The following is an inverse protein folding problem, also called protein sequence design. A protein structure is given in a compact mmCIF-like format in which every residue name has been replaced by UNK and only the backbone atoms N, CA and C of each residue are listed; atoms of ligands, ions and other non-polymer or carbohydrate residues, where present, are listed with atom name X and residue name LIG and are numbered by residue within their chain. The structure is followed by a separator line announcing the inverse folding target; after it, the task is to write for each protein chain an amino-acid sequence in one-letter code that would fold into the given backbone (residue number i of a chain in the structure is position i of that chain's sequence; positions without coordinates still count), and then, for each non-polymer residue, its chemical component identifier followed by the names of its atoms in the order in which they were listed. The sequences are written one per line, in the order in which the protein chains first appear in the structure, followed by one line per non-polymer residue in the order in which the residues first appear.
data_IF_776191834214
#
_entry.id   IF_776191834214
#
_cell.length_a   1.000
_cell.length_b   1.000
_cell.length_c   1.000
_cell.angle_alpha   90.00
_cell.angle_beta   90.00
_cell.angle_gamma   90.00
#
_symmetry.space_group_name_H-M   'P 1'
#
loop_
_entity.id
_entity.type
_entity.pdbx_description
1 polymer ?
#
# COMPACT_ATOMS: atom_id res chain seq x y z
N UNK A 1 -44.25 -9.35 1.46
CA UNK A 1 -43.64 -9.15 -0.25
C UNK A 1 -42.91 -7.87 0.37
N UNK A 2 -41.75 -8.02 0.79
CA UNK A 2 -41.03 -6.56 1.23
C UNK A 2 -39.92 -6.11 0.07
N UNK A 3 -40.75 -4.84 -0.59
CA UNK A 3 -39.71 -4.14 -1.36
C UNK A 3 -38.36 -3.51 -0.68
N UNK A 4 -37.31 -4.00 -0.97
CA UNK A 4 -36.05 -3.40 -0.88
C UNK A 4 -35.84 -2.31 -1.71
N UNK A 5 -36.60 -1.13 -1.18
CA UNK A 5 -35.51 0.20 -1.81
C UNK A 5 -34.12 0.11 -1.92
N UNK A 6 -33.40 -0.26 -2.91
CA UNK A 6 -32.08 0.37 -3.07
C UNK A 6 -32.03 1.73 -3.25
N UNK A 7 -30.95 2.17 -2.30
CA UNK A 7 -30.85 3.36 -2.98
C UNK A 7 -30.24 3.97 -3.95
N UNK A 8 -30.31 5.09 -4.95
CA UNK A 8 -28.93 5.47 -5.97
C UNK A 8 -27.71 4.97 -5.57
N UNK A 9 -26.86 5.35 -4.64
CA UNK A 9 -25.53 5.38 -3.82
C UNK A 9 -25.64 3.63 -3.77
N UNK A 10 -25.92 3.06 -3.62
CA UNK A 10 -25.53 1.53 -3.14
C UNK A 10 -25.81 1.25 -4.65
N UNK A 11 -25.91 1.55 -5.83
CA UNK A 11 -26.13 0.75 -7.17
C UNK A 11 -25.10 1.44 -7.74
N UNK A 12 -24.55 2.40 -7.33
CA UNK A 12 -22.93 3.63 -8.13
C UNK A 12 -21.79 2.77 -7.38
N UNK A 13 -21.98 2.55 -6.37
CA UNK A 13 -20.72 1.87 -5.10
C UNK A 13 -20.55 0.60 -6.33
N UNK A 14 -21.72 0.02 -5.83
CA UNK A 14 -21.40 -1.80 -6.43
C UNK A 14 -21.13 -1.50 -8.21
N UNK A 15 -21.24 -0.41 -8.69
CA UNK A 15 -20.62 -0.07 -10.47
C UNK A 15 -19.22 0.08 -9.90
N UNK A 16 -18.79 0.80 -9.47
CA UNK A 16 -17.61 1.42 -8.77
C UNK A 16 -16.72 0.16 -8.53
N UNK A 17 -17.42 -0.73 -8.02
CA UNK A 17 -16.64 -1.99 -7.27
C UNK A 17 -16.14 -2.95 -8.61
N UNK A 18 -17.32 -2.95 -9.16
CA UNK A 18 -17.06 -4.38 -10.46
C UNK A 18 -16.02 -3.47 -11.95
N UNK A 19 -16.17 -2.22 -11.76
CA UNK A 19 -15.37 -1.51 -12.78
C UNK A 19 -13.86 -1.44 -12.39
N UNK A 20 -13.67 -1.65 -10.81
CA UNK A 20 -12.55 -1.55 -10.18
C UNK A 20 -11.91 -3.02 -10.45
N UNK A 21 -12.95 -3.80 -10.13
CA UNK A 21 -12.67 -4.95 -10.35
C UNK A 21 -12.46 -5.80 -11.53
N UNK A 22 -12.74 -5.24 -12.92
CA UNK A 22 -12.49 -5.60 -14.06
C UNK A 22 -11.26 -5.27 -14.88
N UNK A 23 -10.97 -3.84 -13.86
CA UNK A 23 -9.47 -3.25 -14.27
C UNK A 23 -8.31 -4.21 -13.70
N UNK A 24 -8.62 -4.62 -12.50
CA UNK A 24 -7.29 -5.31 -11.68
C UNK A 24 -7.50 -6.67 -11.94
N UNK A 25 -8.52 -7.23 -11.95
CA UNK A 25 -8.37 -8.87 -12.61
C UNK A 25 -7.80 -9.45 -14.07
N UNK A 26 -8.24 -8.33 -15.00
CA UNK A 26 -7.79 -8.08 -16.36
C UNK A 26 -6.28 -8.46 -16.23
N UNK A 27 -5.36 -8.27 -15.43
CA UNK A 27 -4.07 -8.60 -15.73
C UNK A 27 -3.21 -9.69 -14.64
N UNK A 28 -3.91 -9.76 -13.50
CA UNK A 28 -3.44 -10.75 -12.57
C UNK A 28 -3.60 -12.28 -13.39
N UNK A 29 -4.41 -12.06 -14.46
CA UNK A 29 -4.77 -13.37 -15.09
C UNK A 29 -3.88 -13.42 -15.96
N UNK A 30 -3.01 -12.76 -16.72
CA UNK A 30 -2.09 -12.96 -18.08
C UNK A 30 -0.74 -13.35 -17.14
N UNK A 31 -0.44 -12.51 -15.95
CA UNK A 31 0.51 -13.34 -15.51
C UNK A 31 0.14 -15.01 -15.17
N UNK A 32 -0.76 -15.11 -14.37
CA UNK A 32 -0.97 -16.30 -13.74
C UNK A 32 -0.85 -17.59 -15.20
N UNK A 33 -1.50 -16.74 -16.41
CA UNK A 33 -1.73 -18.04 -17.66
C UNK A 33 0.07 -18.41 -17.84
N UNK A 34 1.40 -17.26 -17.68
CA UNK A 34 2.44 -17.27 -18.04
C UNK A 34 3.14 -17.99 -17.24
N UNK A 35 2.39 -18.39 -15.82
CA UNK A 35 3.34 -19.69 -14.80
C UNK A 35 2.46 -20.83 -14.65
N UNK A 36 1.07 -21.09 -15.65
CA UNK A 36 0.78 -22.35 -15.69
C UNK A 36 0.49 -22.32 -17.01
N UNK A 37 0.96 -22.99 -17.81
CA UNK A 37 0.56 -23.18 -19.60
C UNK A 37 -0.38 -23.85 -19.82
N UNK A 38 -1.14 -24.77 -18.55
CA UNK A 38 -2.30 -25.67 -19.00
C UNK A 38 -3.50 -24.32 -18.62
N UNK A 39 -3.18 -23.05 -18.02
CA UNK A 39 -4.49 -22.44 -17.74
C UNK A 39 -5.27 -22.02 -18.69
N UNK A 40 -4.59 -21.76 -19.95
CA UNK A 40 -4.93 -21.22 -21.23
C UNK A 40 -6.52 -21.55 -21.81
N UNK A 41 -6.79 -22.67 -21.46
CA UNK A 41 -7.80 -23.58 -21.87
C UNK A 41 -9.07 -22.45 -21.22
N UNK A 42 -9.12 -22.05 -20.54
CA UNK A 42 -10.50 -21.83 -19.99
C UNK A 42 -10.82 -20.06 -19.88
N UNK A 43 -10.02 -19.47 -20.57
CA UNK A 43 -10.11 -18.18 -20.82
C UNK A 43 -11.06 -17.26 -21.94
N UNK A 44 -11.53 -18.20 -22.88
CA UNK A 44 -12.65 -17.83 -23.90
C UNK A 44 -14.38 -17.92 -23.63
N UNK A 45 -14.22 -17.45 -22.45
CA UNK A 45 -15.59 -18.08 -21.88
C UNK A 45 -15.80 -16.09 -21.13
N UNK A 46 -16.08 -15.36 -22.35
CA UNK A 46 -16.54 -13.60 -21.85
C UNK A 46 -18.55 -13.88 -21.83
N UNK A 47 -18.80 -14.43 -20.91
CA UNK A 47 -20.68 -14.78 -20.82
C UNK A 47 -20.71 -14.49 -19.53
N UNK A 48 -21.59 -13.91 -19.23
CA UNK A 48 -22.16 -13.84 -17.90
C UNK A 48 -22.81 -15.61 -16.76
N UNK A 49 -22.69 -16.51 -17.91
CA UNK A 49 -22.71 -17.82 -16.96
C UNK A 49 -21.58 -17.80 -16.32
N UNK A 50 -20.25 -17.48 -16.36
CA UNK A 50 -18.90 -17.97 -15.98
C UNK A 50 -19.23 -17.14 -14.35
N UNK A 51 -19.23 -16.28 -14.56
CA UNK A 51 -19.50 -15.74 -12.90
C UNK A 51 -20.03 -16.38 -12.52
N UNK A 52 -21.76 -16.80 -12.58
CA UNK A 52 -22.39 -17.23 -11.77
C UNK A 52 -21.79 -18.73 -11.20
N UNK A 53 -21.22 -19.49 -12.36
CA UNK A 53 -20.56 -20.70 -11.85
C UNK A 53 -18.93 -20.22 -11.06
N UNK A 54 -18.43 -19.37 -11.12
CA UNK A 54 -17.22 -18.78 -10.12
C UNK A 54 -17.89 -19.01 -9.15
N UNK A 55 -18.95 -18.44 -8.65
CA UNK A 55 -19.74 -17.70 -7.38
C UNK A 55 -20.55 -19.32 -6.78
N UNK A 56 -21.21 -20.09 -7.67
CA UNK A 56 -21.25 -21.35 -7.36
C UNK A 56 -20.31 -22.78 -6.82
N UNK A 57 -19.07 -22.08 -7.29
CA UNK A 57 -17.90 -22.92 -6.87
C UNK A 57 -17.01 -22.85 -5.79
N UNK A 58 -17.24 -21.49 -5.32
CA UNK A 58 -16.70 -20.74 -4.34
C UNK A 58 -17.70 -21.21 -2.86
N UNK A 59 -19.12 -21.66 -3.03
CA UNK A 59 -20.00 -22.28 -2.08
C UNK A 59 -19.65 -23.63 -1.87
N UNK A 60 -19.01 -24.32 -3.02
CA UNK A 60 -18.83 -25.56 -2.57
C UNK A 60 -17.34 -25.73 -2.50
N UNK A 61 -16.39 -24.92 -2.63
CA UNK A 61 -15.24 -24.86 -1.22
C UNK A 61 -15.06 -24.64 -0.32
N UNK A 62 -16.34 -24.53 0.91
CA UNK A 62 -16.56 -24.54 2.26
C UNK A 62 -16.14 -25.63 2.54
N UNK A 63 -15.82 -26.90 2.69
CA UNK A 63 -15.08 -27.77 2.91
C UNK A 63 -13.81 -27.97 2.63
N UNK A 64 -12.96 -27.37 2.72
CA UNK A 64 -11.41 -27.72 2.19
C UNK A 64 -10.68 -27.05 2.89
N UNK A 65 -9.43 -27.28 3.40
CA UNK A 65 -8.80 -26.44 4.58
C UNK A 65 -8.24 -24.93 3.65
N UNK A 66 -8.50 -23.52 3.80
CA UNK A 66 -8.29 -22.48 3.37
C UNK A 66 -6.51 -21.98 3.36
N UNK A 67 -6.64 -21.70 2.07
CA UNK A 67 -5.25 -21.07 1.39
C UNK A 67 -4.90 -19.80 2.78
N UNK A 68 -3.87 -19.31 3.15
CA UNK A 68 -3.98 -18.57 4.29
C UNK A 68 -4.26 -16.89 3.53
N UNK A 69 -4.38 -16.66 2.49
CA UNK A 69 -5.07 -15.76 1.71
C UNK A 69 -6.91 -15.81 1.77
N UNK A 70 -6.82 -16.88 2.21
CA UNK A 70 -7.96 -17.20 2.24
C UNK A 70 -9.19 -17.07 4.07
N UNK A 71 -8.18 -17.36 4.77
CA UNK A 71 -8.20 -16.91 5.99
C UNK A 71 -8.19 -15.63 6.56
N UNK A 72 -7.31 -14.75 5.90
CA UNK A 72 -7.27 -13.51 6.00
C UNK A 72 -8.92 -12.48 5.07
N UNK A 73 -9.13 -13.17 4.63
CA UNK A 73 -10.69 -12.59 3.97
C UNK A 73 -11.71 -13.03 5.12
N UNK A 74 -11.48 -14.26 5.44
CA UNK A 74 -12.25 -14.69 6.75
C UNK A 74 -12.48 -14.10 7.67
N UNK A 75 -10.71 -13.88 8.48
CA UNK A 75 -11.07 -12.69 9.63
C UNK A 75 -11.38 -11.62 9.19
N UNK A 76 -11.31 -11.07 7.93
CA UNK A 76 -11.87 -9.68 7.42
C UNK A 76 -13.46 -9.85 7.75
N UNK A 77 -13.69 -10.73 7.38
CA UNK A 77 -15.67 -10.87 7.07
C UNK A 77 -15.66 -10.83 8.87
N UNK A 78 -15.37 -11.70 9.46
CA UNK A 78 -15.76 -12.15 10.78
C UNK A 78 -15.85 -10.47 11.80
N UNK A 79 -14.92 -10.42 10.88
CA UNK A 79 -14.37 -8.72 12.11
C UNK A 79 -15.45 -7.72 11.84
N UNK A 80 -15.67 -8.14 10.22
CA UNK A 80 -16.64 -6.70 9.56
C UNK A 80 -18.05 -7.43 10.46
N UNK A 81 -18.61 -8.61 10.72
CA UNK A 81 -19.58 -8.64 11.38
C UNK A 81 -20.15 -8.84 12.40
N UNK A 82 -19.68 -8.82 13.20
CA UNK A 82 -19.94 -8.18 14.80
C UNK A 82 -20.27 -6.73 14.89
N UNK A 83 -21.01 -7.03 14.33
CA UNK A 83 -22.57 -6.12 15.17
C UNK A 83 -22.25 -5.32 16.40
N UNK A 84 -21.54 -4.52 16.91
CA UNK A 84 -21.26 -4.04 18.18
C UNK A 84 -20.30 -3.38 18.80
N UNK A 85 -18.73 -3.79 17.49
CA UNK A 85 -18.07 -2.92 17.92
C UNK A 85 -17.95 -1.84 16.46
N UNK A 86 -18.94 -1.34 16.36
CA UNK A 86 -19.32 -0.37 15.44
C UNK A 86 -18.14 0.89 15.86
N UNK A 87 -17.61 1.39 14.32
CA UNK A 87 -16.46 2.42 14.66
C UNK A 87 -15.37 2.03 15.04
N UNK A 88 -14.47 1.00 14.92
CA UNK A 88 -13.09 1.05 14.70
C UNK A 88 -12.71 2.31 14.97
N UNK A 89 -12.01 3.21 15.36
CA UNK A 89 -11.27 4.91 15.45
C UNK A 89 -11.47 5.61 14.40
N UNK A 90 -10.88 4.85 13.50
CA UNK A 90 -10.91 5.19 12.19
C UNK A 90 -12.19 5.19 11.15
N UNK A 91 -13.32 5.06 11.65
CA UNK A 91 -14.69 5.00 11.11
C UNK A 91 -14.87 6.26 10.57
N UNK A 92 -14.25 7.45 10.83
CA UNK A 92 -14.77 8.96 10.19
C UNK A 92 -13.59 9.16 8.85
N UNK A 93 -12.73 8.40 8.79
CA UNK A 93 -11.91 8.35 8.32
C UNK A 93 -11.68 7.82 7.03
N UNK A 94 -12.49 8.30 5.67
CA UNK A 94 -13.31 7.89 4.76
C UNK A 94 -13.03 8.64 3.80
N UNK A 95 -12.76 9.30 3.44
CA UNK A 95 -13.28 10.65 1.88
C UNK A 95 -11.10 9.64 1.00
N UNK A 96 -10.35 9.41 1.96
CA UNK A 96 -9.04 9.31 1.00
C UNK A 96 -9.13 7.66 0.56
N UNK A 97 -10.40 6.62 1.48
CA UNK A 97 -10.41 5.18 1.17
C UNK A 97 -11.73 5.63 -0.44
N UNK A 98 -12.84 6.29 -0.49
CA UNK A 98 -13.64 6.50 -1.56
C UNK A 98 -12.90 7.28 -2.40
N UNK A 99 -11.81 7.81 -2.32
CA UNK A 99 -11.11 8.22 -3.28
C UNK A 99 -10.01 7.41 -4.19
N UNK A 100 -9.72 6.11 -3.30
CA UNK A 100 -8.72 5.31 -3.46
C UNK A 100 -9.28 4.16 -4.11
N UNK A 101 -11.04 3.93 -3.52
CA UNK A 101 -11.79 2.98 -4.95
C UNK A 101 -11.93 3.44 -6.28
N UNK A 102 -12.06 4.94 -5.99
CA UNK A 102 -12.73 5.07 -7.26
C UNK A 102 -11.56 5.10 -8.07
N UNK A 103 -10.11 5.74 -7.75
CA UNK A 103 -9.04 5.55 -8.53
C UNK A 103 -8.03 4.00 -8.60
N UNK A 104 -9.16 2.87 -8.28
CA UNK A 104 -8.71 1.65 -7.99
C UNK A 104 -7.34 1.30 -7.93
N UNK A 105 -6.69 1.90 -6.96
CA UNK A 105 -5.66 1.51 -6.06
C UNK A 105 -5.87 0.32 -5.39
N UNK A 106 -4.79 -0.23 -5.08
CA UNK A 106 -5.16 -1.21 -4.25
C UNK A 106 -5.16 -1.06 -2.84
N UNK A 107 -4.68 -0.17 -2.70
CA UNK A 107 -4.85 0.86 -1.18
C UNK A 107 -6.07 0.78 -0.49
N UNK A 108 -6.99 0.46 -0.88
CA UNK A 108 -8.46 0.72 -0.52
C UNK A 108 -8.95 -0.51 -0.12
N UNK A 109 -10.28 -0.08 0.88
CA UNK A 109 -10.86 -1.47 1.92
C UNK A 109 -11.00 -2.60 1.40
N UNK A 110 -10.95 -3.28 -0.35
CA UNK A 110 -11.34 -3.97 -0.69
C UNK A 110 -10.19 -4.89 -1.11
N UNK A 111 -8.66 -4.23 -0.72
CA UNK A 111 -7.49 -4.90 -0.82
C UNK A 111 -6.40 -5.17 0.16
N UNK A 112 -5.54 -4.05 0.65
CA UNK A 112 -5.15 -3.61 1.69
C UNK A 112 -5.57 -2.66 3.06
N UNK A 113 -6.66 -2.28 2.99
CA UNK A 113 -7.27 -1.45 3.42
C UNK A 113 -6.58 -0.17 4.63
N UNK A 114 -5.51 0.53 4.09
CA UNK A 114 -4.52 0.88 4.32
C UNK A 114 -4.75 2.45 4.62
N UNK A 115 -5.95 3.07 3.83
CA UNK A 115 -6.16 4.35 3.33
C UNK A 115 -7.04 4.70 4.59
N UNK A 116 -7.80 4.64 5.28
CA UNK A 116 -8.49 5.43 6.61
C UNK A 116 -7.27 5.13 7.62
N UNK A 117 -6.54 4.30 7.66
CA UNK A 117 -5.24 4.72 8.66
C UNK A 117 -4.53 5.88 7.94
N UNK A 118 -4.02 5.80 7.05
CA UNK A 118 -3.37 7.15 6.42
C UNK A 118 -4.16 8.74 6.22
N UNK A 119 -5.39 8.39 6.31
CA UNK A 119 -6.28 9.61 6.22
C UNK A 119 -5.80 10.43 7.94
N UNK A 120 -6.11 9.46 8.65
CA UNK A 120 -5.51 9.92 9.85
C UNK A 120 -4.60 10.78 10.09
N UNK A 121 -3.47 10.38 9.67
CA UNK A 121 -1.85 10.91 9.94
C UNK A 121 -1.89 12.02 8.62
N UNK A 122 -2.20 11.98 7.84
CA UNK A 122 -2.45 13.17 6.35
C UNK A 122 -2.94 13.89 6.47
N UNK A 123 -4.49 13.90 7.25
CA UNK A 123 -5.30 14.98 7.06
C UNK A 123 -5.08 16.32 7.01
N UNK A 124 -4.26 16.65 7.89
CA UNK A 124 -3.87 17.85 8.17
C UNK A 124 -2.67 18.64 7.35
N UNK A 125 -2.98 17.61 6.26
CA UNK A 125 -1.99 18.31 5.18
C UNK A 125 -3.18 18.41 3.76
N UNK A 126 -3.84 18.16 4.17
CA UNK A 126 -4.59 17.93 2.89
C UNK A 126 -4.56 19.25 2.10
N UNK A 127 -4.61 20.57 3.00
CA UNK A 127 -5.07 21.68 2.14
C UNK A 127 -4.13 22.72 2.24
N UNK A 128 -2.58 22.08 2.44
CA UNK A 128 -1.56 22.68 2.24
C UNK A 128 -0.54 22.41 0.56
N UNK A 129 0.22 23.27 0.71
CA UNK A 129 0.78 23.04 -0.68
C UNK A 129 2.31 21.88 -0.48
N UNK A 130 2.03 20.89 -0.80
CA UNK A 130 3.03 19.87 -0.53
C UNK A 130 3.76 18.74 -1.49
N UNK A 131 4.73 18.19 -1.34
CA UNK A 131 5.37 17.53 -2.52
C UNK A 131 5.04 16.04 -2.07
N UNK A 132 4.91 15.16 -2.28
CA UNK A 132 4.34 14.13 -2.19
C UNK A 132 5.44 13.12 -3.17
N UNK A 133 6.06 12.25 -2.88
CA UNK A 133 6.66 11.48 -2.97
C UNK A 133 6.49 10.10 -3.48
N UNK A 134 5.94 9.16 -4.10
CA UNK A 134 5.53 7.26 -4.19
C UNK A 134 6.73 6.61 -4.90
N UNK A 135 7.55 5.79 -3.97
CA UNK A 135 7.74 4.77 -4.74
C UNK A 135 7.23 3.76 -4.74
N UNK A 136 7.92 3.59 -6.43
CA UNK A 136 6.69 2.76 -6.92
C UNK A 136 4.97 2.84 -7.39
N UNK A 137 4.77 3.01 -8.92
CA UNK A 137 3.92 3.66 -9.75
C UNK A 137 2.82 2.58 -9.70
N UNK A 138 3.11 1.16 -10.61
CA UNK A 138 2.66 0.23 -11.28
C UNK A 138 1.19 1.07 -12.20
N UNK A 139 0.54 1.13 -11.93
CA UNK A 139 -0.42 1.54 -12.63
C UNK A 139 -1.46 3.08 -12.79
N UNK A 140 -0.43 3.58 -11.86
CA UNK A 140 -0.80 4.84 -11.41
C UNK A 140 -2.59 5.81 -10.49
N UNK A 141 -2.70 4.54 -10.32
CA UNK A 141 -3.95 4.43 -9.12
C UNK A 141 -3.75 5.59 -8.39
N UNK A 142 -2.88 4.83 -7.29
CA UNK A 142 -2.67 5.89 -5.76
C UNK A 142 -2.10 7.31 -6.12
N UNK A 143 -1.15 7.30 -7.81
CA UNK A 143 -0.64 9.04 -7.89
C UNK A 143 -1.88 9.37 -8.22
N UNK A 144 -2.88 9.12 -9.14
CA UNK A 144 -4.47 9.76 -9.19
C UNK A 144 -5.02 10.27 -7.62
N UNK A 145 -5.03 9.17 -6.83
CA UNK A 145 -5.79 9.38 -5.58
C UNK A 145 -5.55 10.48 -4.60
N UNK A 146 -3.95 10.57 -4.52
CA UNK A 146 -3.00 11.79 -3.62
C UNK A 146 -3.33 12.95 -4.36
N UNK A 147 -2.94 13.11 -5.81
CA UNK A 147 -3.47 14.37 -6.60
C UNK A 147 -5.09 14.70 -6.23
N UNK A 148 -6.06 13.71 -6.16
CA UNK A 148 -7.16 14.45 -5.83
C UNK A 148 -7.44 14.86 -4.15
N UNK A 149 -7.15 13.74 -3.35
CA UNK A 149 -7.17 13.86 -1.79
C UNK A 149 -6.35 15.27 -1.49
N UNK A 150 -4.74 15.52 -2.09
CA UNK A 150 -4.54 16.67 -1.87
C UNK A 150 -4.47 17.72 -2.94
N UNK A 151 -5.44 18.85 -2.92
CA UNK A 151 -5.64 19.32 -4.34
C UNK A 151 -4.30 20.38 -4.10
N UNK A 152 -3.23 20.39 -3.73
CA UNK A 152 -2.29 21.98 -4.10
C UNK A 152 -1.26 20.98 -3.93
N UNK A 153 -0.86 19.06 -3.93
CA UNK A 153 0.41 18.87 -4.10
C UNK A 153 0.46 18.45 -5.84
N UNK A 154 1.95 18.67 -5.42
CA UNK A 154 2.73 17.96 -6.67
C UNK A 154 3.17 16.74 -6.07
N UNK A 155 2.58 15.67 -7.14
CA UNK A 155 2.65 14.17 -6.49
C UNK A 155 4.04 14.04 -7.77
N UNK A 156 4.82 13.02 -6.91
CA UNK A 156 6.03 12.11 -7.73
C UNK A 156 5.76 10.80 -7.51
N UNK A 157 6.02 10.22 -8.71
CA UNK A 157 6.20 8.80 -8.74
C UNK A 157 7.50 8.12 -9.17
N UNK A 158 8.65 7.26 -8.70
CA UNK A 158 9.53 6.77 -9.31
C UNK A 158 8.80 5.30 -9.51
N UNK A 159 9.35 4.45 -9.92
CA UNK A 159 8.82 2.89 -10.80
C UNK A 159 10.56 2.51 -11.87
N UNK A 160 10.75 1.07 -12.21
CA UNK A 160 11.26 1.36 -12.74
C UNK A 160 11.27 1.01 -14.20
N UNK A 161 9.64 0.49 -14.43
CA UNK A 161 9.00 0.16 -15.37
C UNK A 161 8.77 1.61 -16.26
N UNK A 162 9.44 1.52 -17.28
CA UNK A 162 9.35 2.91 -18.55
C UNK A 162 8.23 3.18 -18.87
N UNK A 163 7.30 2.37 -18.74
CA UNK A 163 5.35 2.16 -19.10
C UNK A 163 4.63 2.99 -18.46
N UNK A 164 5.42 3.46 -16.94
CA UNK A 164 5.00 3.91 -15.99
C UNK A 164 4.37 5.47 -16.48
N UNK A 165 5.46 6.47 -16.95
CA UNK A 165 5.29 6.99 -17.79
C UNK A 165 4.41 7.57 -18.44
N UNK A 166 3.67 6.59 -18.94
CA UNK A 166 2.12 7.07 -19.65
C UNK A 166 1.13 7.65 -18.31
N UNK A 167 1.15 7.45 -17.08
CA UNK A 167 0.72 8.25 -15.97
C UNK A 167 1.18 9.25 -15.71
N UNK A 168 2.03 10.20 -16.34
CA UNK A 168 2.77 11.52 -15.82
C UNK A 168 1.31 12.43 -16.32
N UNK A 169 0.65 13.45 -15.64
CA UNK A 169 -0.03 14.33 -15.76
C UNK A 169 -0.40 16.03 -15.49
N UNK A 170 -1.82 16.71 -15.10
CA UNK A 170 -0.64 17.79 -14.73
C UNK A 170 -1.17 17.69 -13.12
N UNK A 171 0.24 18.07 -12.06
CA UNK A 171 0.50 18.00 -10.85
C UNK A 171 0.92 16.12 -10.54
N UNK A 172 1.15 15.48 -11.57
CA UNK A 172 1.90 13.86 -11.30
C UNK A 172 3.19 13.97 -12.45
N UNK A 173 4.08 13.56 -11.88
CA UNK A 173 5.09 13.65 -12.35
C UNK A 173 6.00 12.41 -11.87
N UNK A 174 6.11 11.79 -12.98
CA UNK A 174 6.82 10.11 -13.15
C UNK A 174 8.71 10.08 -13.41
N UNK A 175 9.09 9.64 -12.57
CA UNK A 175 10.54 9.21 -13.01
C UNK A 175 10.72 8.01 -12.84
N UNK A 176 11.75 7.36 -14.09
CA UNK A 176 11.85 6.08 -14.66
C UNK A 176 13.39 6.31 -13.48
N UNK A 177 13.47 5.01 -13.04
CA UNK A 177 14.84 5.05 -12.02
C UNK A 177 14.55 3.21 -11.13
N UNK A 178 15.68 2.69 -10.96
CA UNK A 178 15.97 1.73 -10.67
C UNK A 178 16.16 1.99 -8.82
N UNK A 179 15.17 1.76 -7.76
CA UNK A 179 15.16 2.48 -6.51
C UNK A 179 16.79 1.41 -5.78
N UNK A 180 16.88 -0.16 -6.72
CA UNK A 180 18.24 -0.78 -5.82
C UNK A 180 19.68 0.01 -5.86
N UNK A 181 19.30 1.17 -6.51
CA UNK A 181 20.94 2.05 -7.07
C UNK A 181 20.89 3.53 -6.15
N UNK A 182 22.07 3.56 -5.93
CA UNK A 182 21.76 4.63 -4.98
C UNK A 182 22.22 6.34 -5.36
N UNK A 183 22.41 6.24 -6.02
CA UNK A 183 22.40 7.45 -7.05
C UNK A 183 20.52 7.57 -7.09
N UNK A 184 20.32 6.76 -8.05
CA UNK A 184 18.71 7.13 -7.68
C UNK A 184 18.09 7.88 -6.74
N UNK A 185 18.08 6.62 -5.79
CA UNK A 185 18.11 7.46 -4.09
C UNK A 185 17.94 8.70 -3.89
N UNK A 186 19.42 9.00 -3.59
CA UNK A 186 20.17 10.13 -3.65
C UNK A 186 19.52 11.46 -4.46
N UNK A 187 19.09 11.30 -6.09
CA UNK A 187 18.82 12.11 -6.55
C UNK A 187 17.32 12.73 -6.01
N UNK A 188 16.54 11.73 -5.49
CA UNK A 188 14.98 11.75 -5.10
C UNK A 188 15.34 12.91 -3.64
N UNK A 189 15.71 13.10 -3.12
CA UNK A 189 16.34 14.26 -2.01
C UNK A 189 15.85 15.61 -2.61
N UNK A 190 16.21 15.94 -4.13
CA UNK A 190 16.34 17.09 -4.26
C UNK A 190 14.67 17.74 -4.54
N UNK A 191 13.51 16.46 -4.89
CA UNK A 191 12.22 16.69 -4.76
C UNK A 191 11.91 17.24 -3.41
N UNK A 192 12.61 17.28 -2.10
CA UNK A 192 12.28 17.74 -0.92
C UNK A 192 10.71 17.40 -0.59
N UNK A 193 10.64 16.14 -0.64
CA UNK A 193 9.22 15.76 -0.22
C UNK A 193 8.86 15.62 1.26
N UNK A 194 7.56 16.44 1.68
CA UNK A 194 6.88 16.36 2.61
C UNK A 194 6.02 15.14 3.24
N UNK A 195 5.85 14.32 2.54
CA UNK A 195 4.89 12.45 2.63
C UNK A 195 5.96 11.79 1.53
N UNK A 196 6.69 10.66 1.93
CA UNK A 196 6.76 9.81 1.47
C UNK A 196 6.32 8.47 1.01
N UNK A 197 5.70 7.63 0.12
CA UNK A 197 5.00 6.44 0.73
C UNK A 197 5.78 5.34 -0.40
N UNK A 198 6.66 4.35 0.32
CA UNK A 198 7.33 3.55 -0.17
C UNK A 198 6.31 1.97 -0.25
N UNK A 199 6.23 1.68 -1.48
CA UNK A 199 5.11 0.23 -2.45
C UNK A 199 5.87 0.29 -3.42
N UNK A 200 7.35 -0.01 -3.27
CA UNK A 200 8.16 -0.58 -4.62
C UNK A 200 7.97 -2.27 -4.28
N UNK A 201 9.15 -2.60 -4.57
CA UNK A 201 9.87 -3.80 -4.64
C UNK A 201 9.53 -4.85 -3.48
N UNK A 202 9.14 -4.43 -2.09
CA UNK A 202 9.17 -4.84 -0.94
C UNK A 202 10.33 -5.59 -0.48
N UNK A 203 11.70 -5.59 -1.26
CA UNK A 203 12.94 -6.39 -0.54
C UNK A 203 12.99 -5.52 0.39
N UNK A 204 14.04 -6.25 1.35
CA UNK A 204 14.23 -6.00 2.97
C UNK A 204 15.35 -4.68 2.91
N UNK A 205 16.16 -5.06 1.75
CA UNK A 205 17.21 -4.36 1.34
C UNK A 205 16.64 -2.75 0.79
N UNK A 206 16.10 -3.23 0.13
CA UNK A 206 15.22 -1.56 -1.01
C UNK A 206 14.73 -0.71 -0.01
N UNK A 207 14.08 -1.22 0.91
CA UNK A 207 12.97 -0.63 2.25
C UNK A 207 13.40 -0.22 3.15
N UNK A 208 14.86 -0.85 2.95
CA UNK A 208 15.42 -0.11 4.34
C UNK A 208 16.45 0.96 4.30
N UNK A 209 16.83 0.73 2.85
CA UNK A 209 17.65 1.83 2.12
C UNK A 209 17.31 3.28 1.78
N UNK A 210 15.97 2.65 1.30
CA UNK A 210 15.34 3.96 0.77
C UNK A 210 14.50 4.71 2.04
N UNK A 211 14.45 4.11 3.22
CA UNK A 211 14.31 4.71 4.52
C UNK A 211 14.76 5.33 4.75
N UNK A 212 16.93 4.91 5.26
CA UNK A 212 17.38 5.81 5.23
C UNK A 212 18.19 6.55 5.21
N UNK A 213 17.92 6.38 4.02
CA UNK A 213 18.46 7.54 2.44
C UNK A 213 17.56 8.66 2.57
N UNK A 214 15.72 8.68 2.24
CA UNK A 214 15.51 9.74 2.03
C UNK A 214 14.59 10.23 3.45
N UNK A 215 14.61 9.50 4.67
CA UNK A 215 13.92 9.77 5.63
C UNK A 215 14.38 11.20 5.88
N UNK A 216 15.95 11.54 6.11
CA UNK A 216 16.50 12.70 6.67
C UNK A 216 16.05 14.18 5.30
N UNK A 217 15.29 13.83 4.12
CA UNK A 217 15.51 14.81 3.34
C UNK A 217 14.19 15.07 3.60
N UNK A 218 12.85 14.78 4.49
CA UNK A 218 11.56 15.27 4.89
C UNK A 218 11.73 16.53 6.04
N UNK A 219 11.20 17.16 5.91
CA UNK A 219 11.53 18.33 6.75
C UNK A 219 10.44 18.03 8.17
N UNK A 220 10.52 18.75 9.20
CA UNK A 220 10.11 18.72 10.81
C UNK A 220 8.50 18.25 10.41
N UNK A 221 8.05 17.34 11.02
CA UNK A 221 6.66 16.70 11.03
C UNK A 221 6.17 16.42 9.75
N UNK A 222 7.28 15.89 8.79
CA UNK A 222 7.30 14.91 7.12
C UNK A 222 7.04 13.72 7.90
N UNK A 223 6.22 13.04 6.92
CA UNK A 223 5.50 11.64 6.79
C UNK A 223 6.37 10.43 5.62
N UNK A 224 6.63 9.55 6.77
CA UNK A 224 7.29 8.56 5.70
C UNK A 224 6.62 7.49 6.11
N UNK A 225 5.56 6.88 5.10
CA UNK A 225 5.01 5.60 4.83
C UNK A 225 5.48 4.14 4.24
N UNK A 226 6.12 3.32 4.83
CA UNK A 226 6.23 1.98 4.67
C UNK A 226 5.81 1.14 4.64
N UNK A 227 5.29 0.08 3.01
CA UNK A 227 3.63 -0.68 2.73
C UNK A 227 4.37 -2.18 2.69
N UNK A 228 3.97 -3.12 3.01
CA UNK A 228 3.86 -4.41 2.61
C UNK A 228 5.11 -5.19 3.53
N UNK A 229 5.15 -4.76 4.74
CA UNK A 229 5.91 -5.58 6.03
C UNK A 229 5.81 -6.04 5.76
N UNK A 230 4.51 -7.40 5.51
CA UNK A 230 4.54 -8.62 5.53
C UNK A 230 5.46 -9.44 4.71
N UNK A 231 6.33 -8.71 3.93
CA UNK A 231 7.41 -10.05 3.36
C UNK A 231 8.17 -10.26 5.01
N UNK A 232 8.29 -9.45 5.96
CA UNK A 232 8.88 -9.64 6.91
C UNK A 232 8.36 -10.54 8.06
N UNK A 233 7.08 -11.06 7.60
CA UNK A 233 6.20 -11.57 8.92
C UNK A 233 6.40 -13.54 8.30
N UNK A 234 6.20 -13.65 7.05
CA UNK A 234 6.21 -14.81 6.37
C UNK A 234 6.89 -15.26 5.02
N UNK A 235 8.21 -15.03 5.43
CA UNK A 235 9.50 -15.45 4.75
C UNK A 235 8.72 -17.06 4.25
N UNK A 236 7.76 -18.26 5.02
CA UNK A 236 7.64 -19.23 4.18
C UNK A 236 6.51 -19.19 2.98
N UNK A 237 6.04 -17.60 3.64
CA UNK A 237 4.63 -17.73 2.14
C UNK A 237 5.27 -16.95 0.88
N UNK A 238 6.12 -15.64 0.81
CA UNK A 238 7.06 -14.78 0.01
C UNK A 238 7.51 -16.07 -0.40
N UNK A 239 8.52 -15.17 -1.28
CA UNK A 239 9.80 -15.93 -1.89
C UNK A 239 10.70 -15.46 -1.17
N UNK A 240 11.49 -16.71 -1.05
CA UNK A 240 13.04 -16.24 0.22
C UNK A 240 13.80 -15.12 -0.81
N UNK A 241 13.34 -14.64 -1.91
CA UNK A 241 14.13 -13.25 -2.35
C UNK A 241 14.21 -11.87 -1.58
N UNK A 242 13.35 -11.88 -1.18
CA UNK A 242 12.58 -10.61 -0.14
C UNK A 242 13.65 -10.79 0.98
N UNK A 243 14.14 -11.39 1.51
CA UNK A 243 15.53 -12.01 2.51
C UNK A 243 16.49 -11.50 2.50
N UNK A 244 16.96 -10.48 1.55
CA UNK A 244 17.89 -10.07 1.12
C UNK A 244 19.17 -9.15 1.95
N UNK A 245 18.60 -8.49 2.90
CA UNK A 245 18.93 -8.07 4.06
C UNK A 245 19.24 -8.65 5.69
N UNK A 246 20.53 -8.26 6.44
CA UNK A 246 20.71 -9.01 7.90
C UNK A 246 19.60 -8.63 8.63
N UNK A 247 18.37 -7.84 8.22
CA UNK A 247 17.33 -7.57 9.28
C UNK A 247 16.66 -7.57 8.43
N UNK A 248 15.72 -7.29 8.58
CA UNK A 248 14.03 -7.31 7.74
C UNK A 248 13.70 -6.17 8.17
N UNK A 249 12.36 -5.39 7.35
CA UNK A 249 12.29 -4.07 7.56
C UNK A 249 11.61 -3.75 8.80
N UNK A 250 10.54 -4.55 9.45
CA UNK A 250 10.04 -4.70 10.66
C UNK A 250 11.13 -4.78 12.04
N UNK A 251 11.94 -5.60 11.40
CA UNK A 251 12.80 -5.34 12.92
C UNK A 251 13.57 -4.72 12.78
N UNK A 252 13.86 -3.00 11.37
CA UNK A 252 14.26 -2.22 11.77
C UNK A 252 13.99 -0.93 12.41
N UNK A 253 11.73 -0.85 11.80
CA UNK A 253 11.10 0.14 12.41
C UNK A 253 11.16 -0.63 13.93
N UNK A 254 11.38 -1.81 14.42
CA UNK A 254 10.90 -2.12 15.88
C UNK A 254 12.29 -1.01 16.37
N UNK A 255 13.23 -0.95 16.10
CA UNK A 255 14.59 -0.93 16.72
C UNK A 255 15.06 0.74 16.86
N UNK A 256 14.29 1.82 15.57
CA UNK A 256 13.96 2.57 15.55
C UNK A 256 13.12 3.20 16.52
N UNK A 257 11.72 2.33 16.40
CA UNK A 257 10.98 2.75 17.65
C UNK A 257 11.67 2.84 19.03
N UNK A 258 12.35 1.91 19.47
CA UNK A 258 12.86 1.80 20.77
C UNK A 258 13.85 3.16 20.99
N UNK A 259 14.97 3.53 19.67
CA UNK A 259 15.49 4.51 19.65
C UNK A 259 14.50 6.05 19.61
N UNK A 260 13.45 5.97 19.19
CA UNK A 260 12.96 7.13 19.17
C UNK A 260 11.81 7.36 20.29
N UNK A 261 11.53 6.83 21.07
CA UNK A 261 10.89 6.44 22.40
C UNK A 261 12.01 6.62 23.44
N UNK A 262 13.13 6.15 23.49
CA UNK A 262 13.94 6.18 24.33
C UNK A 262 15.05 7.25 24.97
N UNK A 263 15.59 7.73 23.12
CA UNK A 263 16.36 9.12 23.01
C UNK A 263 17.97 8.13 23.57
N UNK A 264 18.05 7.06 23.27
CA UNK A 264 19.27 6.12 23.48
C UNK A 264 19.66 5.46 22.37
N UNK A 265 20.61 5.72 22.04
CA UNK A 265 21.64 5.19 20.31
C UNK A 265 21.36 3.76 20.50
N UNK A 266 21.28 3.12 19.73
CA UNK A 266 21.16 1.53 18.86
C UNK A 266 23.25 1.29 19.10
N UNK A 267 23.25 0.38 20.49
CA UNK A 267 24.70 -0.09 20.28
C UNK A 267 25.09 -0.88 19.23
N UNK A 268 24.45 -1.55 19.08
CA UNK A 268 25.03 -3.02 18.43
C UNK A 268 24.09 -3.70 17.23
N UNK A 269 24.85 -4.11 16.20
CA UNK A 269 24.02 -4.88 15.15
C UNK A 269 24.15 -4.31 13.88
N UNK A 270 23.49 -4.89 12.56
CA UNK A 270 23.57 -4.20 11.66
C UNK A 270 22.53 -2.78 11.39
N UNK A 271 23.23 -1.88 10.68
CA UNK A 271 22.57 -0.63 10.76
C UNK A 271 22.45 0.34 12.02
N UNK A 272 23.05 0.10 13.05
CA UNK A 272 22.77 0.55 14.49
C UNK A 272 23.35 1.76 14.06
N UNK A 273 24.15 2.83 13.28
CA UNK A 273 24.33 4.01 12.87
C UNK A 273 23.13 4.71 12.40
N UNK A 274 22.45 4.32 11.48
CA UNK A 274 21.48 4.40 11.02
C UNK A 274 19.77 4.58 11.19
N UNK A 275 20.40 3.66 12.33
CA UNK A 275 18.65 3.04 13.04
C UNK A 275 18.80 4.33 14.22
N UNK A 276 20.09 4.77 14.66
CA UNK A 276 20.15 5.34 16.03
C UNK A 276 20.08 6.79 14.89
N UNK A 277 20.21 7.39 13.67
CA UNK A 277 20.06 8.81 13.45
C UNK A 277 19.05 8.90 13.18
N UNK A 278 17.74 7.72 12.53
CA UNK A 278 16.44 8.10 12.12
C UNK A 278 16.15 7.86 13.73
N UNK A 279 16.20 7.26 14.50
CA UNK A 279 15.27 6.97 15.46
C UNK A 279 15.46 8.41 16.22
N UNK A 280 17.00 9.24 16.06
CA UNK A 280 16.65 9.98 17.17
C UNK A 280 16.09 11.22 16.64
N UNK A 281 15.65 11.36 15.17
CA UNK A 281 14.98 12.42 14.15
C UNK A 281 13.34 11.90 14.11
N UNK A 282 13.03 10.98 14.73
CA UNK A 282 11.33 10.50 14.55
C UNK A 282 10.78 10.80 15.68
N UNK A 283 9.77 11.51 15.83
CA UNK A 283 9.23 12.08 16.81
C UNK A 283 7.68 10.75 17.09
N UNK A 284 7.44 10.18 16.27
CA UNK A 284 6.20 9.26 15.88
C UNK A 284 6.38 7.83 15.01
N UNK A 285 6.24 6.57 16.31
CA UNK A 285 6.19 5.63 15.38
C UNK A 285 5.23 5.17 15.21
N UNK A 286 4.13 4.64 13.66
CA UNK A 286 2.59 3.68 13.91
C UNK A 286 2.86 2.84 13.36
N UNK A 287 2.94 1.23 14.04
CA UNK A 287 2.78 0.04 13.35
C UNK A 287 1.21 0.06 12.91
N UNK A 288 1.16 -0.60 11.85
CA UNK A 288 -0.32 -1.23 11.29
C UNK A 288 -0.29 -2.97 11.19
N UNK A 289 -1.29 -2.94 10.43
CA UNK A 289 -1.51 -4.61 9.78
C UNK A 289 -0.38 -4.09 8.56
N UNK A 290 0.73 -4.62 7.91
CA UNK A 290 1.21 -4.72 6.61
C UNK A 290 1.92 -3.09 6.74
N UNK A 291 1.84 -2.31 7.33
CA UNK A 291 2.59 -0.89 6.86
C UNK A 291 2.90 -0.11 8.53
N UNK A 292 4.29 0.80 8.26
CA UNK A 292 4.55 1.76 9.58
C UNK A 292 4.35 2.90 8.56
N UNK A 293 4.37 4.12 9.81
CA UNK A 293 4.46 5.32 9.64
C UNK A 293 5.46 5.66 10.75
N UNK A 294 6.11 6.64 9.95
CA UNK A 294 7.43 7.86 10.39
C UNK A 294 7.25 9.12 10.53
N UNK A 295 6.86 9.46 11.40
CA UNK A 295 6.77 11.16 11.68
C UNK A 295 8.39 11.87 11.88
N UNK A 296 8.46 12.34 11.03
CA UNK A 296 9.63 13.29 11.74
C UNK A 296 9.98 14.41 12.35
N UNK A 297 10.77 14.74 13.30
CA UNK A 297 10.92 15.84 15.27
C UNK A 297 11.45 16.87 13.99
#
# INVERSE_FOLDING_TARGET
MLLFVQTPDALDEERSVLRCWERVWAYDLQDIASIFPGFAMLFHMRTAPALLLAAKLEKRREARPLHPTAFNLRLKRHVSEKKGLQAGFFHEFHELDRIGVEECTDKCRYRHNYLKKYEFFLRDWKNKPLRLLELGVFKGGSERMWKRFFPQAQVYGVDIDENCRAYEEERIKIRIGDLSQDDVLESLKEIRPHIIVDDASHFWSHQIKALFTLFPALPSGGVYILEDMETSFHPLVFSSDYCDAPLDAYTVAERITRVAASQVPCKEGPFAEEITAVGMDTELVATMLSSCIFIKR
#
